data_IF_529414724007
#
_entry.id   IF_529414724007
#
_cell.length_a   1.000
_cell.length_b   1.000
_cell.length_c   1.000
_cell.angle_alpha   90.00
_cell.angle_beta   90.00
_cell.angle_gamma   90.00
#
_symmetry.space_group_name_H-M   'P 1'
#
loop_
_entity.id
_entity.type
_entity.pdbx_description
1 polymer ?
#
# COMPACT_ATOMS: atom_id res chain seq x y z
N UNK A 1 8.87 -78.88 -48.93
CA UNK A 1 10.13 -78.16 -48.71
C UNK A 1 9.70 -76.70 -48.50
N UNK A 2 9.65 -76.17 -47.37
CA UNK A 2 8.97 -74.81 -46.98
C UNK A 2 10.06 -74.30 -45.77
N UNK A 3 10.82 -73.27 -46.46
CA UNK A 3 12.15 -72.34 -45.55
C UNK A 3 11.28 -71.29 -45.31
N UNK A 4 10.71 -70.96 -43.44
CA UNK A 4 10.78 -70.14 -43.12
C UNK A 4 11.79 -68.52 -43.15
N UNK A 5 11.61 -67.78 -43.34
CA UNK A 5 12.24 -66.46 -43.37
C UNK A 5 12.22 -65.87 -41.43
N UNK A 6 12.92 -65.96 -40.98
CA UNK A 6 12.92 -64.78 -39.72
C UNK A 6 13.62 -63.69 -39.85
N UNK A 7 12.04 -62.51 -39.56
CA UNK A 7 12.48 -61.43 -39.67
C UNK A 7 13.10 -61.06 -38.54
N UNK A 8 14.66 -60.75 -38.13
CA UNK A 8 14.91 -59.72 -36.64
C UNK A 8 15.05 -58.50 -37.19
N UNK A 9 13.88 -58.02 -35.96
CA UNK A 9 13.74 -56.34 -35.76
C UNK A 9 15.07 -55.59 -34.65
N UNK A 10 15.86 -55.30 -34.94
CA UNK A 10 16.74 -55.01 -34.18
C UNK A 10 16.33 -53.39 -34.04
N UNK A 11 15.89 -52.60 -32.95
CA UNK A 11 15.64 -51.56 -32.71
C UNK A 11 16.55 -50.33 -33.03
N UNK A 12 17.00 -49.66 -33.26
CA UNK A 12 18.48 -48.72 -33.63
C UNK A 12 18.05 -47.70 -32.52
N UNK A 13 19.14 -47.25 -31.39
CA UNK A 13 19.51 -47.04 -30.30
C UNK A 13 19.61 -44.57 -30.78
N UNK A 14 19.04 -44.47 -31.33
CA UNK A 14 18.99 -42.96 -32.02
C UNK A 14 17.54 -42.06 -31.43
N UNK A 15 16.48 -42.80 -30.68
CA UNK A 15 15.97 -41.96 -30.40
C UNK A 15 15.24 -41.21 -28.86
N UNK A 16 16.62 -41.95 -27.67
CA UNK A 16 16.25 -41.60 -26.39
C UNK A 16 17.63 -40.74 -25.56
N UNK A 17 17.78 -39.72 -27.41
CA UNK A 17 18.73 -38.34 -26.52
C UNK A 17 18.21 -37.00 -26.77
N UNK A 18 17.36 -36.86 -27.21
CA UNK A 18 16.34 -35.51 -27.04
C UNK A 18 15.46 -35.60 -26.24
N UNK A 19 14.94 -36.38 -25.70
CA UNK A 19 14.00 -35.78 -24.62
C UNK A 19 14.12 -35.59 -23.02
N UNK A 20 15.85 -35.31 -22.97
CA UNK A 20 16.31 -34.97 -21.25
C UNK A 20 16.76 -33.62 -21.57
N UNK A 21 16.62 -32.99 -22.93
CA UNK A 21 17.49 -31.36 -22.98
C UNK A 21 16.06 -30.67 -22.67
N UNK A 22 15.19 -30.93 -23.35
CA UNK A 22 13.93 -29.81 -22.72
C UNK A 22 13.21 -30.09 -21.68
N UNK A 23 13.58 -30.75 -20.23
CA UNK A 23 13.15 -30.49 -19.20
C UNK A 23 13.59 -29.74 -18.31
N UNK A 24 15.10 -29.44 -18.69
CA UNK A 24 15.66 -28.89 -17.90
C UNK A 24 15.27 -27.30 -18.08
N UNK A 25 15.26 -26.57 -18.94
CA UNK A 25 14.84 -25.24 -19.43
C UNK A 25 13.18 -24.54 -19.01
N UNK A 26 12.18 -25.57 -18.41
CA UNK A 26 11.10 -24.92 -17.16
C UNK A 26 11.34 -24.69 -16.37
N UNK A 27 12.62 -25.02 -15.50
CA UNK A 27 12.56 -24.67 -14.33
C UNK A 27 13.09 -23.77 -13.64
N UNK A 28 13.39 -22.55 -14.35
CA UNK A 28 13.87 -21.27 -14.00
C UNK A 28 13.07 -20.07 -14.23
N UNK A 29 11.87 -20.38 -14.25
CA UNK A 29 10.73 -19.39 -14.16
C UNK A 29 10.30 -19.21 -13.20
N UNK A 30 10.59 -18.33 -12.74
CA UNK A 30 10.58 -17.08 -11.41
C UNK A 30 10.20 -17.28 -10.01
N UNK A 31 11.19 -17.20 -9.27
CA UNK A 31 10.97 -16.85 -8.11
C UNK A 31 10.75 -15.16 -8.31
N UNK A 32 9.71 -14.46 -9.06
CA UNK A 32 8.92 -13.58 -8.43
C UNK A 32 8.74 -13.10 -7.34
N UNK A 33 9.97 -12.35 -6.68
CA UNK A 33 10.05 -12.21 -5.70
C UNK A 33 8.67 -10.86 -5.46
N UNK A 34 7.78 -11.25 -5.48
CA UNK A 34 6.60 -9.86 -4.81
C UNK A 34 6.63 -9.61 -3.83
N UNK A 35 7.82 -8.57 -3.86
CA UNK A 35 7.65 -7.66 -2.93
C UNK A 35 7.68 -6.41 -3.51
N UNK A 36 6.23 -6.16 -3.90
CA UNK A 36 5.68 -5.19 -4.58
C UNK A 36 6.08 -3.86 -3.73
N UNK A 37 7.12 -3.35 -3.70
CA UNK A 37 7.41 -1.50 -3.20
C UNK A 37 6.40 -1.22 -3.44
N UNK A 38 5.69 -0.38 -2.89
CA UNK A 38 4.64 0.56 -2.99
C UNK A 38 5.35 2.15 -3.56
N UNK A 39 5.19 2.09 -4.75
CA UNK A 39 5.54 3.24 -5.81
C UNK A 39 4.63 4.78 -5.37
N UNK A 40 4.91 5.37 -4.27
CA UNK A 40 4.33 6.31 -4.12
C UNK A 40 3.83 6.73 -5.65
N UNK A 41 2.41 7.37 -5.51
CA UNK A 41 1.58 7.74 -6.90
C UNK A 41 1.08 9.11 -6.32
N UNK A 42 1.18 10.49 -7.42
CA UNK A 42 0.98 11.42 -7.37
C UNK A 42 -0.23 11.65 -7.42
N UNK A 43 -1.29 12.49 -6.96
CA UNK A 43 -3.07 12.60 -6.92
C UNK A 43 -3.20 14.16 -7.51
N UNK A 44 -4.28 14.06 -7.95
CA UNK A 44 -4.74 15.21 -8.68
C UNK A 44 -5.40 15.89 -7.57
N UNK A 45 -5.37 16.80 -6.76
CA UNK A 45 -6.24 17.63 -5.85
C UNK A 45 -6.72 19.19 -6.83
N UNK A 46 -6.89 18.89 -7.56
CA UNK A 46 -7.32 20.09 -8.64
C UNK A 46 -9.37 20.27 -7.93
N UNK A 47 -9.70 21.28 -7.33
CA UNK A 47 -10.70 21.87 -6.91
C UNK A 47 -11.02 21.75 -5.09
N UNK A 48 -9.77 21.59 -4.88
CA UNK A 48 -9.18 21.98 -3.73
C UNK A 48 -8.90 23.63 -3.13
N UNK A 49 -9.07 24.12 -2.27
CA UNK A 49 -8.48 25.24 -1.93
C UNK A 49 -6.72 24.83 -1.41
N UNK A 50 -6.13 25.36 -2.47
CA UNK A 50 -4.72 25.60 -2.59
C UNK A 50 -3.95 26.21 -0.88
N UNK A 51 -3.34 24.99 -0.37
CA UNK A 51 -2.54 25.76 1.32
C UNK A 51 -1.75 26.07 0.89
N UNK A 52 -0.50 26.02 -0.11
CA UNK A 52 0.81 27.38 0.22
C UNK A 52 1.53 26.01 0.48
N UNK A 53 3.21 27.37 0.17
CA UNK A 53 4.05 26.14 0.48
C UNK A 53 4.27 26.24 2.19
N UNK A 54 3.21 27.09 3.00
CA UNK A 54 3.65 26.64 4.77
C UNK A 54 2.78 25.49 5.08
N UNK A 55 3.68 24.33 5.80
CA UNK A 55 3.04 23.25 6.59
C UNK A 55 2.01 23.67 7.61
N UNK A 56 0.28 23.02 7.19
CA UNK A 56 -0.62 23.67 8.03
C UNK A 56 -0.04 22.53 9.46
N UNK A 57 -0.66 22.85 10.57
CA UNK A 57 -0.67 21.79 12.24
C UNK A 57 -1.61 20.86 11.68
N UNK A 58 -2.74 21.41 11.58
CA UNK A 58 -3.83 20.83 11.56
C UNK A 58 -4.97 20.56 9.99
N UNK A 59 -5.74 19.43 10.32
CA UNK A 59 -6.18 19.46 9.14
C UNK A 59 -7.17 20.69 8.66
N UNK A 60 -7.12 20.78 7.46
CA UNK A 60 -8.08 22.04 7.39
C UNK A 60 -8.95 21.42 6.41
N UNK A 61 -8.93 20.62 6.29
CA UNK A 61 -10.12 19.48 5.47
C UNK A 61 -11.12 18.92 6.12
N UNK A 62 -11.27 18.70 7.29
CA UNK A 62 -12.00 18.19 8.38
C UNK A 62 -13.78 18.33 7.75
N UNK A 63 -14.35 17.34 7.53
CA UNK A 63 -15.50 17.58 7.34
C UNK A 63 -15.94 18.29 5.26
N UNK A 64 -14.68 18.20 4.46
CA UNK A 64 -14.80 18.78 3.48
C UNK A 64 -15.30 17.32 2.20
N UNK A 65 -16.24 18.20 2.14
CA UNK A 65 -16.63 16.53 1.17
C UNK A 65 -15.73 16.46 -0.31
N UNK A 66 -15.18 17.09 -1.04
CA UNK A 66 -14.28 17.11 -2.15
C UNK A 66 -13.38 16.18 -1.60
N UNK A 67 -12.31 16.98 -0.57
CA UNK A 67 -11.35 16.50 -0.07
C UNK A 67 -11.12 15.07 0.38
N UNK A 68 -12.64 14.60 1.21
CA UNK A 68 -13.03 13.26 1.60
C UNK A 68 -12.86 12.38 0.50
N UNK A 69 -13.92 12.74 -0.38
CA UNK A 69 -13.62 11.96 -2.03
C UNK A 69 -12.24 11.86 -2.52
N UNK A 70 -11.51 12.85 -2.84
CA UNK A 70 -10.02 12.85 -3.28
C UNK A 70 -9.43 11.99 -2.24
N UNK A 71 -9.07 12.53 -0.66
CA UNK A 71 -8.72 11.17 0.25
C UNK A 71 -8.85 9.87 0.00
N UNK A 72 -10.15 9.49 0.16
CA UNK A 72 -10.58 7.96 -0.60
C UNK A 72 -9.48 7.17 -1.72
N UNK A 73 -9.85 7.98 -2.73
CA UNK A 73 -9.41 8.01 -4.32
C UNK A 73 -7.58 7.44 -3.88
N UNK A 74 -6.89 8.97 -3.10
CA UNK A 74 -5.43 8.95 -2.98
C UNK A 74 -5.05 7.32 -1.57
N UNK A 75 -5.90 7.17 -1.08
CA UNK A 75 -5.89 6.31 0.44
C UNK A 75 -5.75 4.89 -0.15
N UNK A 76 -7.06 4.69 -1.50
CA UNK A 76 -6.94 3.17 -2.17
C UNK A 76 -5.69 3.16 -3.25
N UNK A 77 -4.88 4.04 -3.58
CA UNK A 77 -3.48 4.20 -4.13
C UNK A 77 -2.41 4.13 -3.48
N UNK A 78 -2.32 4.52 -2.35
CA UNK A 78 -0.91 4.82 -2.16
C UNK A 78 -0.79 4.19 -0.50
N UNK A 79 -1.87 3.96 0.11
CA UNK A 79 -2.06 2.76 1.34
C UNK A 79 -2.48 1.77 1.64
N UNK A 80 -3.80 1.67 0.86
CA UNK A 80 -4.38 0.13 1.24
C UNK A 80 -3.42 -0.76 0.87
N UNK A 81 -2.69 -1.23 0.55
CA UNK A 81 -2.19 -1.98 0.37
C UNK A 81 -1.40 -2.73 2.00
N UNK A 82 -0.76 -1.70 2.64
CA UNK A 82 -0.35 -2.10 3.74
C UNK A 82 -1.64 -1.93 4.87
N UNK A 83 -2.23 -1.06 4.75
CA UNK A 83 -3.25 -0.32 5.86
C UNK A 83 -4.40 -1.05 5.38
N UNK A 84 -4.78 -1.53 4.37
CA UNK A 84 -6.21 -2.54 4.18
C UNK A 84 -6.99 -1.23 3.50
N UNK A 85 -7.77 -1.92 2.97
CA UNK A 85 -9.07 -1.54 2.45
C UNK A 85 -10.01 -0.90 3.59
N UNK A 86 -10.57 0.20 3.07
CA UNK A 86 -11.35 1.11 4.37
C UNK A 86 -10.28 1.52 5.29
N UNK A 87 -9.09 1.31 5.36
CA UNK A 87 -8.11 1.67 6.54
C UNK A 87 -7.91 0.10 7.52
N UNK A 88 -8.93 -0.28 7.12
CA UNK A 88 -9.28 -1.56 8.50
C UNK A 88 -7.69 -2.64 8.02
N UNK A 89 -6.64 -2.35 8.96
CA UNK A 89 -5.43 -3.15 8.91
C UNK A 89 -5.63 -5.13 8.71
N UNK A 90 -4.97 -5.91 7.74
CA UNK A 90 -4.55 -6.86 7.37
C UNK A 90 -3.29 -7.25 8.26
N UNK A 91 -2.93 -6.43 9.02
CA UNK A 91 -1.64 -7.15 10.24
C UNK A 91 -0.69 -6.18 9.87
N UNK A 92 0.09 -5.99 8.17
CA UNK A 92 0.95 -5.72 7.71
C UNK A 92 1.34 -4.48 8.48
N UNK A 93 0.48 -3.55 8.50
CA UNK A 93 1.04 -1.83 8.93
C UNK A 93 -0.56 -1.78 10.01
N UNK A 94 -0.28 -0.33 10.79
CA UNK A 94 -1.21 -0.25 11.76
C UNK A 94 -2.89 -0.17 11.78
N UNK A 95 -3.68 -0.31 12.14
CA UNK A 95 -5.02 0.03 11.96
C UNK A 95 -5.38 1.60 12.24
N UNK A 96 -5.49 2.42 10.92
CA UNK A 96 -5.63 3.49 10.70
C UNK A 96 -7.09 4.26 10.92
N UNK A 97 -7.94 3.35 11.59
CA UNK A 97 -9.27 3.71 12.16
C UNK A 97 -8.96 4.01 13.27
N UNK A 98 -8.47 3.70 14.30
CA UNK A 98 -7.61 3.89 15.46
C UNK A 98 -6.63 4.75 16.13
N UNK A 99 -6.50 5.34 15.11
CA UNK A 99 -5.49 6.72 14.82
C UNK A 99 -5.67 7.75 16.28
N UNK A 100 -6.67 7.77 15.94
CA UNK A 100 -6.94 9.04 17.07
C UNK A 100 -8.32 8.63 18.49
N UNK A 101 -8.28 7.05 18.50
CA UNK A 101 -8.93 6.59 19.74
C UNK A 101 -8.69 7.13 21.23
N UNK A 102 -6.90 7.90 21.51
CA UNK A 102 -7.13 7.98 22.50
C UNK A 102 -8.00 9.55 22.92
N UNK A 103 -7.82 10.08 21.70
CA UNK A 103 -8.89 11.49 21.91
C UNK A 103 -10.33 11.21 22.13
N UNK A 104 -11.00 10.28 21.89
CA UNK A 104 -12.53 9.83 22.18
C UNK A 104 -12.70 9.90 23.36
N UNK A 105 -11.88 9.38 24.64
CA UNK A 105 -11.88 9.26 25.86
C UNK A 105 -11.83 10.96 26.51
N UNK A 106 -11.19 11.50 25.97
CA UNK A 106 -11.35 12.97 26.61
C UNK A 106 -12.84 14.27 26.73
N UNK A 107 -13.11 14.00 28.02
CA UNK A 107 -13.95 14.81 27.65
C UNK A 107 -14.33 16.47 28.19
N UNK A 108 -13.16 17.20 28.06
CA UNK A 108 -12.85 18.30 28.13
C UNK A 108 -12.35 18.62 26.85
N UNK A 109 -13.01 19.53 26.07
CA UNK A 109 -13.64 20.19 25.20
C UNK A 109 -12.06 20.64 24.66
N UNK A 110 -11.46 22.14 25.56
CA UNK A 110 -9.87 22.30 24.82
C UNK A 110 -8.76 21.15 24.79
N UNK A 111 -9.05 20.12 25.79
CA UNK A 111 -7.82 18.87 25.56
C UNK A 111 -8.28 17.75 24.83
N UNK A 112 -9.43 17.46 24.18
CA UNK A 112 -9.77 16.97 23.28
C UNK A 112 -9.39 17.53 21.76
N UNK A 113 -9.19 18.78 21.62
CA UNK A 113 -8.96 19.55 20.38
C UNK A 113 -7.51 19.42 20.35
N UNK A 114 -6.59 19.85 21.49
CA UNK A 114 -5.27 19.75 21.63
C UNK A 114 -5.07 18.19 21.59
N UNK A 115 -5.17 17.24 22.36
CA UNK A 115 -5.29 15.92 21.67
C UNK A 115 -5.26 16.19 19.53
N UNK A 116 -6.50 16.01 19.12
CA UNK A 116 -6.40 16.07 17.61
C UNK A 116 -5.37 16.70 16.91
N UNK A 117 -5.13 18.37 17.67
CA UNK A 117 -3.87 18.87 17.03
C UNK A 117 -2.23 18.12 17.04
N UNK A 118 -2.41 17.14 17.72
CA UNK A 118 -0.89 16.46 18.11
C UNK A 118 -0.96 15.47 17.01
N UNK A 119 -2.10 14.41 17.17
CA UNK A 119 -2.28 13.19 15.62
C UNK A 119 -2.69 14.11 14.50
N UNK A 120 -2.73 15.54 14.29
CA UNK A 120 -2.88 15.68 13.01
C UNK A 120 -1.33 15.70 12.47
N UNK A 121 -0.27 16.39 13.59
CA UNK A 121 0.90 16.50 13.57
C UNK A 121 1.60 15.17 13.29
N UNK A 122 0.97 14.13 14.13
CA UNK A 122 1.66 12.71 13.99
C UNK A 122 1.20 12.19 12.92
N UNK A 123 0.45 11.96 12.36
CA UNK A 123 -0.38 12.12 10.86
C UNK A 123 0.96 12.77 9.84
N UNK A 124 0.94 13.76 9.85
CA UNK A 124 1.35 14.80 8.70
C UNK A 124 2.76 14.62 8.93
N UNK A 125 3.61 14.08 10.10
CA UNK A 125 4.53 14.12 10.15
C UNK A 125 5.28 12.36 9.61
N UNK A 126 4.88 11.76 9.71
CA UNK A 126 4.41 10.07 9.15
C UNK A 126 4.22 9.78 8.14
N UNK A 127 3.56 11.03 7.70
CA UNK A 127 2.92 10.60 5.64
C UNK A 127 4.18 11.32 4.87
N UNK A 128 4.78 12.44 5.71
CA UNK A 128 6.01 13.18 4.82
C UNK A 128 7.37 12.20 5.03
N UNK A 129 7.40 11.79 6.03
CA UNK A 129 8.78 11.63 6.56
C UNK A 129 9.00 9.76 6.11
N UNK A 130 7.69 9.01 6.18
CA UNK A 130 7.69 7.72 6.52
C UNK A 130 8.52 7.26 7.71
N UNK A 131 8.38 5.82 7.08
CA UNK A 131 8.76 5.01 9.19
C UNK A 131 9.46 3.88 8.48
N UNK A 132 11.28 4.15 9.28
CA UNK A 132 12.06 3.46 8.93
C UNK A 132 12.47 2.55 10.43
N UNK A 133 12.27 1.05 10.51
CA UNK A 133 12.98 0.19 11.70
C UNK A 133 14.09 -0.35 11.77
N UNK A 134 14.75 -0.48 12.30
CA UNK A 134 15.98 -1.42 12.12
C UNK A 134 17.13 -1.62 10.64
N UNK A 135 16.98 -0.33 10.36
CA UNK A 135 17.13 0.06 8.61
C UNK A 135 16.45 -0.14 7.29
N UNK A 136 15.50 -1.03 7.57
CA UNK A 136 14.39 -1.28 6.88
C UNK A 136 13.20 -0.16 6.60
N UNK A 137 13.18 0.37 5.43
CA UNK A 137 12.07 1.34 5.00
C UNK A 137 10.54 0.66 5.53
N UNK A 138 9.75 0.94 6.58
CA UNK A 138 8.47 0.05 6.66
C UNK A 138 7.36 1.00 6.05
N UNK A 139 7.22 1.94 6.18
CA UNK A 139 6.21 3.50 4.91
C UNK A 139 7.49 3.51 4.64
N UNK A 140 7.22 4.29 3.25
CA UNK A 140 8.18 5.25 2.12
C UNK A 140 7.45 6.60 2.79
N UNK A 141 8.24 7.67 2.17
CA UNK A 141 7.75 8.82 2.52
C UNK A 141 7.21 9.44 1.40
N UNK A 142 6.12 10.25 1.31
CA UNK A 142 5.87 10.51 0.15
C UNK A 142 5.81 12.06 0.51
N UNK A 143 6.61 12.78 1.16
CA UNK A 143 6.92 14.22 0.79
C UNK A 143 7.50 14.44 -0.77
N UNK A 144 7.03 15.45 -1.71
CA UNK A 144 7.19 15.48 -2.82
C UNK A 144 6.98 14.46 -4.15
N UNK A 145 5.91 14.06 -3.52
CA UNK A 145 4.91 13.44 -4.42
C UNK A 145 3.91 13.07 -4.18
N UNK A 146 3.08 13.48 -2.62
CA UNK A 146 2.06 14.24 -2.52
C UNK A 146 2.13 15.27 -2.57
N UNK A 147 1.17 16.36 -2.48
CA UNK A 147 1.09 17.84 -2.36
C UNK A 147 0.52 17.94 -0.89
N UNK A 148 0.16 18.81 -0.21
CA UNK A 148 0.23 18.61 1.28
C UNK A 148 -2.15 18.38 0.95
N UNK A 149 -2.19 19.16 0.26
CA UNK A 149 -3.75 19.44 -0.01
C UNK A 149 -4.10 17.52 -0.49
N UNK A 150 -3.09 16.90 -0.84
CA UNK A 150 -3.69 15.13 -1.01
C UNK A 150 -2.96 14.37 0.39
N UNK A 151 -2.34 15.04 1.45
CA UNK A 151 -2.10 14.14 2.53
C UNK A 151 -3.29 14.44 3.21
N UNK A 152 -3.86 15.76 3.65
CA UNK A 152 -4.21 16.37 4.45
C UNK A 152 -5.96 15.94 4.13
N UNK A 153 -6.70 15.76 2.71
CA UNK A 153 -7.48 15.08 2.18
C UNK A 153 -7.23 13.62 2.47
N UNK A 154 -6.18 12.49 2.52
CA UNK A 154 -5.99 11.51 2.97
C UNK A 154 -6.69 11.73 4.39
N UNK A 155 -6.02 12.23 4.76
CA UNK A 155 -6.33 12.30 6.75
C UNK A 155 -8.21 12.72 7.02
N UNK A 156 -8.20 13.75 5.79
CA UNK A 156 -10.37 13.97 6.36
C UNK A 156 -10.61 12.41 5.90
N UNK A 157 -10.89 11.62 4.74
CA UNK A 157 -11.06 10.41 4.55
C UNK A 157 -11.05 9.39 5.81
N UNK A 158 -9.27 9.51 6.43
CA UNK A 158 -9.35 8.78 7.83
C UNK A 158 -10.20 9.03 9.09
N UNK A 159 -10.62 10.17 9.03
CA UNK A 159 -11.67 10.72 10.14
C UNK A 159 -13.15 10.22 9.73
N UNK A 160 -13.73 9.96 8.67
CA UNK A 160 -14.61 9.28 8.37
C UNK A 160 -14.58 7.84 8.42
N UNK A 161 -13.49 7.08 8.71
CA UNK A 161 -13.36 6.12 8.83
C UNK A 161 -12.97 5.49 10.36
N UNK A 162 -12.78 6.11 11.62
CA UNK A 162 -12.92 6.17 12.30
C UNK A 162 -13.72 4.99 13.26
N UNK A 163 -12.75 4.20 14.29
CA UNK A 163 -13.56 3.33 15.11
C UNK A 163 -14.35 3.61 15.93
N UNK A 164 -14.25 4.78 16.95
CA UNK A 164 -15.04 5.78 17.69
C UNK A 164 -15.33 7.26 17.26
N UNK A 165 -16.17 7.50 17.73
CA UNK A 165 -16.70 9.12 17.34
C UNK A 165 -15.77 9.87 18.35
N UNK A 166 -15.30 10.90 18.02
CA UNK A 166 -14.76 11.95 18.67
C UNK A 166 -16.07 12.70 19.18
#
# INVERSE_FOLDING_TARGET
MTRRFSASNNPSPRTLTFSLLGSLLLGLAGAALAHGDVTPQAVDTTGLPQLGTDWREQNPFRDHADAIRIGTSAFNQNCARCHGLEAISGGIAPDLRRLDNDCASITQKVKKEACRVEIDQYFLTSIRNGKVRNGAVYMPPFEGILSQEAMWSIKAYLETRREKPL
#
